data_IF_248829617391
#
_entry.id   IF_248829617391
#
_cell.length_a   1.000
_cell.length_b   1.000
_cell.length_c   1.000
_cell.angle_alpha   90.00
_cell.angle_beta   90.00
_cell.angle_gamma   90.00
#
_symmetry.space_group_name_H-M   'P 1'
#
loop_
_entity.id
_entity.type
_entity.pdbx_description
1 polymer ?
#
# COMPACT_ATOMS: atom_id res chain seq x y z
N UNK A 1 -7.24 -11.94 39.16
CA UNK A 1 -7.17 -10.69 39.67
C UNK A 1 -5.67 -9.90 38.81
N UNK A 2 -5.20 -9.71 37.71
CA UNK A 2 -4.51 -8.79 37.19
C UNK A 2 -3.96 -7.51 37.79
N UNK A 3 -3.03 -7.49 38.33
CA UNK A 3 -2.27 -5.70 39.09
C UNK A 3 -1.12 -5.71 37.58
N UNK A 4 -1.57 -4.80 37.07
CA UNK A 4 -0.52 -3.46 36.20
C UNK A 4 0.68 -3.20 36.97
N UNK A 5 1.62 -3.19 36.77
CA UNK A 5 2.99 -2.84 37.73
C UNK A 5 3.65 -2.00 37.04
N UNK A 6 4.06 -0.60 37.30
CA UNK A 6 4.49 0.02 36.74
C UNK A 6 5.99 0.15 36.87
N UNK A 7 6.73 -0.01 36.10
CA UNK A 7 8.21 0.14 35.82
C UNK A 7 8.93 1.28 36.38
N UNK A 8 9.21 1.85 37.66
CA UNK A 8 9.68 3.57 37.27
C UNK A 8 11.28 3.06 37.59
N UNK A 9 12.26 3.25 36.14
CA UNK A 9 13.21 3.79 35.77
C UNK A 9 13.72 3.86 34.21
N UNK A 10 14.57 4.77 33.99
CA UNK A 10 15.21 5.16 32.94
C UNK A 10 15.37 4.09 32.09
N UNK A 11 13.63 3.64 31.11
CA UNK A 11 13.94 2.63 30.14
C UNK A 11 14.55 3.03 29.07
N UNK A 12 16.33 2.06 28.83
CA UNK A 12 16.22 2.55 27.03
C UNK A 12 15.26 1.47 26.23
N UNK A 13 14.18 1.79 26.54
CA UNK A 13 13.53 1.34 25.30
C UNK A 13 13.00 2.07 24.16
N UNK A 14 14.13 2.53 23.27
CA UNK A 14 14.24 3.55 22.27
C UNK A 14 15.03 2.15 21.39
N UNK A 15 14.27 1.05 21.00
CA UNK A 15 14.68 0.66 19.68
C UNK A 15 14.38 1.58 18.51
N UNK A 16 15.78 2.09 18.59
CA UNK A 16 16.06 2.71 17.32
C UNK A 16 16.20 1.98 16.47
N UNK A 17 16.08 0.71 16.40
CA UNK A 17 14.92 -0.01 14.74
C UNK A 17 14.10 1.04 14.99
N UNK A 18 14.57 2.02 14.27
CA UNK A 18 13.65 2.80 12.88
C UNK A 18 13.51 1.58 12.08
N UNK A 19 12.70 0.72 11.54
CA UNK A 19 11.94 0.48 10.82
C UNK A 19 11.90 1.07 9.66
N UNK A 20 12.17 1.31 9.01
CA UNK A 20 12.31 1.96 7.76
C UNK A 20 11.13 1.88 7.23
N UNK A 21 9.75 1.58 7.96
CA UNK A 21 8.83 1.70 7.53
C UNK A 21 8.11 3.83 8.13
N UNK A 22 8.67 3.93 6.79
CA UNK A 22 7.96 5.26 6.47
C UNK A 22 6.55 5.16 6.31
N UNK A 23 5.64 5.30 7.94
CA UNK A 23 4.20 5.84 7.96
C UNK A 23 3.76 6.00 7.35
N UNK A 24 4.16 6.79 5.86
CA UNK A 24 3.58 7.56 4.82
C UNK A 24 3.15 7.36 3.55
N UNK A 25 3.11 5.72 2.96
CA UNK A 25 3.10 5.27 2.06
C UNK A 25 1.94 4.03 2.50
N UNK A 26 0.88 4.71 2.58
CA UNK A 26 -0.37 3.82 2.90
C UNK A 26 -0.66 2.60 1.63
N UNK A 27 -0.82 1.61 1.63
CA UNK A 27 -1.40 0.41 0.80
C UNK A 27 -1.99 1.34 0.17
N UNK A 28 -3.19 2.01 0.62
CA UNK A 28 -4.05 2.25 0.06
C UNK A 28 -4.04 3.73 -1.18
N UNK A 29 -2.58 4.57 -0.38
CA UNK A 29 -2.76 5.29 -1.06
C UNK A 29 -1.99 5.26 -2.80
N UNK A 30 -1.04 4.19 -2.19
CA UNK A 30 -0.78 3.00 -3.46
C UNK A 30 -1.65 2.41 -4.51
N UNK A 31 -2.68 2.12 -4.28
CA UNK A 31 -3.60 1.99 -5.18
C UNK A 31 -4.09 2.98 -5.57
N UNK A 32 -4.57 4.10 -4.77
CA UNK A 32 -5.23 5.22 -5.32
C UNK A 32 -4.15 5.88 -6.44
N UNK A 33 -2.85 5.34 -6.16
CA UNK A 33 -1.95 6.59 -7.34
C UNK A 33 -2.38 5.61 -8.46
N UNK A 34 -1.94 4.40 -8.52
CA UNK A 34 -2.00 3.31 -9.77
C UNK A 34 -3.11 2.95 -10.24
N UNK A 35 -4.05 2.95 -9.73
CA UNK A 35 -5.59 2.98 -9.96
C UNK A 35 -5.72 3.61 -11.64
N UNK A 36 -6.10 4.71 -11.63
CA UNK A 36 -6.21 5.22 -13.01
C UNK A 36 -5.34 4.71 -14.05
N UNK A 37 -3.95 4.26 -13.70
CA UNK A 37 -2.97 3.42 -14.95
C UNK A 37 -3.77 2.43 -15.48
N UNK A 38 -4.03 1.43 -14.04
CA UNK A 38 -4.18 0.29 -14.23
C UNK A 38 -5.73 0.13 -14.93
N UNK A 39 -6.55 0.70 -14.80
CA UNK A 39 -7.86 0.85 -15.84
C UNK A 39 -7.70 1.41 -16.95
N UNK A 40 -6.68 2.29 -17.15
CA UNK A 40 -6.64 2.81 -18.67
C UNK A 40 -5.87 1.81 -19.59
N UNK A 41 -5.19 0.86 -19.03
CA UNK A 41 -4.20 0.13 -19.60
C UNK A 41 -3.50 -1.10 -18.08
N UNK A 42 -4.80 -1.74 -18.39
CA UNK A 42 -4.56 -3.57 -17.18
C UNK A 42 -3.28 -4.22 -17.16
N UNK A 43 -2.67 -3.99 -18.89
CA UNK A 43 -1.85 -4.92 -19.11
C UNK A 43 -0.14 -4.38 -18.79
N UNK A 44 -0.46 -3.23 -18.25
CA UNK A 44 1.08 -2.05 -17.90
C UNK A 44 1.97 -3.01 -16.79
N UNK A 45 3.20 -2.52 -17.02
CA UNK A 45 4.11 -3.72 -16.30
C UNK A 45 4.15 -3.04 -14.61
N UNK A 46 4.50 -4.06 -13.99
CA UNK A 46 4.36 -3.03 -12.75
C UNK A 46 5.98 -2.48 -12.44
N UNK A 47 7.14 -2.92 -13.28
CA UNK A 47 8.14 -1.87 -13.26
C UNK A 47 8.02 -0.20 -13.62
N UNK A 48 7.02 -0.41 -14.45
CA UNK A 48 6.46 0.97 -14.99
C UNK A 48 5.95 1.87 -13.61
N UNK A 49 5.11 1.38 -13.00
CA UNK A 49 4.14 1.48 -11.87
C UNK A 49 5.26 2.00 -10.56
N UNK A 50 6.10 0.90 -10.26
CA UNK A 50 7.27 1.25 -9.45
C UNK A 50 8.08 2.50 -9.85
N UNK A 51 8.39 2.29 -10.60
CA UNK A 51 9.22 4.18 -11.40
C UNK A 51 7.92 5.39 -11.22
N UNK A 52 6.88 4.78 -11.57
CA UNK A 52 5.86 6.20 -11.32
C UNK A 52 5.52 6.33 -9.81
N UNK A 53 5.45 5.64 -8.73
CA UNK A 53 5.55 5.98 -7.40
C UNK A 53 6.44 6.67 -7.24
N UNK A 54 7.96 5.93 -7.25
CA UNK A 54 9.13 6.27 -6.81
C UNK A 54 9.18 7.73 -7.99
N UNK A 55 8.60 8.37 -8.84
CA UNK A 55 8.55 9.50 -9.29
C UNK A 55 7.96 10.73 -8.45
N UNK A 56 7.06 10.46 -8.01
CA UNK A 56 6.01 11.14 -7.40
C UNK A 56 6.12 11.03 -5.79
N UNK A 57 6.12 10.30 -5.68
CA UNK A 57 6.34 10.16 -3.65
C UNK A 57 7.89 10.14 -3.22
N UNK A 58 8.95 10.20 -4.60
CA UNK A 58 10.32 10.02 -4.05
C UNK A 58 10.64 9.04 -3.23
N UNK A 59 10.20 7.86 -2.86
CA UNK A 59 10.19 6.58 -2.01
C UNK A 59 10.28 5.70 -3.03
N UNK A 60 11.42 4.83 -2.56
CA UNK A 60 11.77 3.45 -3.33
C UNK A 60 10.54 2.62 -2.87
N UNK A 61 9.56 2.29 -3.62
CA UNK A 61 8.50 1.07 -3.54
C UNK A 61 8.98 -0.33 -3.90
N UNK A 62 9.22 -1.43 -2.99
CA UNK A 62 9.40 -2.77 -3.15
C UNK A 62 8.59 -3.19 -4.44
N UNK A 63 8.90 -3.83 -5.84
CA UNK A 63 8.69 -4.18 -6.70
C UNK A 63 7.49 -5.17 -6.16
N UNK A 64 7.18 -6.17 -4.83
CA UNK A 64 5.65 -6.88 -4.40
C UNK A 64 5.09 -6.35 -3.80
N UNK A 65 5.32 -4.62 -3.65
CA UNK A 65 4.39 -4.07 -2.79
C UNK A 65 3.24 -3.53 -3.74
N UNK A 66 4.11 -2.99 -5.04
CA UNK A 66 3.33 -2.83 -6.25
C UNK A 66 2.70 -3.65 -6.74
N UNK A 67 2.82 -4.78 -6.65
CA UNK A 67 2.51 -5.82 -7.93
C UNK A 67 1.18 -5.97 -6.82
N UNK A 68 0.98 -6.37 -5.39
CA UNK A 68 -0.22 -6.41 -4.62
C UNK A 68 -1.14 -5.11 -5.08
N UNK A 69 -0.82 -3.75 -4.83
CA UNK A 69 -1.66 -2.94 -5.16
C UNK A 69 -2.16 -2.83 -6.84
N UNK A 70 -1.34 -3.58 -7.57
CA UNK A 70 -2.20 -4.21 -9.13
C UNK A 70 -2.86 -4.75 -9.02
N UNK A 71 -3.20 -6.25 -8.03
CA UNK A 71 -3.86 -7.29 -7.93
C UNK A 71 -5.13 -6.70 -7.56
N UNK A 72 -4.94 -5.51 -6.16
CA UNK A 72 -5.96 -5.19 -5.59
C UNK A 72 -7.24 -4.21 -6.11
N UNK A 73 -6.20 -3.13 -7.35
CA UNK A 73 -7.22 -2.35 -8.28
C UNK A 73 -7.78 -3.12 -9.13
N UNK A 74 -7.13 -4.43 -9.59
CA UNK A 74 -7.26 -5.59 -10.81
C UNK A 74 -8.69 -5.95 -10.27
N UNK A 75 -8.58 -6.60 -8.65
CA UNK A 75 -9.91 -6.87 -7.79
C UNK A 75 -10.97 -5.78 -7.65
N UNK A 76 -10.72 -4.81 -7.43
CA UNK A 76 -11.82 -3.84 -7.38
C UNK A 76 -12.91 -3.21 -8.83
N UNK A 77 -11.85 -2.95 -9.71
CA UNK A 77 -12.38 -3.24 -11.16
C UNK A 77 -13.31 -4.31 -11.60
N UNK A 78 -13.02 -5.16 -11.29
CA UNK A 78 -13.91 -6.80 -11.28
C UNK A 78 -14.90 -6.39 -10.48
N UNK A 79 -15.05 -6.38 -9.39
CA UNK A 79 -16.22 -6.12 -8.76
C UNK A 79 -16.93 -4.93 -9.34
N UNK A 80 -16.66 -3.75 -9.59
CA UNK A 80 -17.28 -3.02 -10.34
C UNK A 80 -17.93 -3.14 -11.77
N UNK A 81 -17.63 -4.16 -12.39
CA UNK A 81 -17.98 -4.56 -13.53
C UNK A 81 -19.19 -5.98 -13.82
N UNK A 82 -18.78 -6.35 -12.35
CA UNK A 82 -20.14 -7.15 -11.82
C UNK A 82 -21.28 -6.80 -12.23
N UNK A 83 -20.90 -5.34 -11.32
CA UNK A 83 -22.07 -4.77 -10.48
C UNK A 83 -22.63 -3.94 -11.93
N UNK A 84 -22.21 -3.56 -13.25
CA UNK A 84 -22.94 -3.01 -14.27
C UNK A 84 -23.71 -4.43 -15.08
N UNK A 85 -23.81 -5.32 -14.77
CA UNK A 85 -25.05 -6.58 -15.57
C UNK A 85 -26.10 -6.33 -14.80
N UNK A 86 -26.27 -5.83 -13.78
CA UNK A 86 -27.39 -6.40 -12.97
C UNK A 86 -28.29 -5.14 -12.65
N UNK A 87 -27.76 -4.43 -14.16
CA UNK A 87 -28.96 -3.29 -13.90
C UNK A 87 -29.98 -3.76 -15.48
N UNK A 88 -29.74 -4.65 -15.89
CA UNK A 88 -30.96 -5.41 -17.07
C UNK A 88 -32.59 -5.77 -16.34
#
# INVERSE_FOLDING_TARGET
MWTIMKIEGPHTCTSARMLQDHRKLDAKTICDCIAPLVKESPTIQVLVLVADIQAQFKYKVLYRKAWWAKQMVMKELCSDYDASYDEL
#
